data_IF_993131690198
#
_entry.id   IF_993131690198
#
_cell.length_a   1.000
_cell.length_b   1.000
_cell.length_c   1.000
_cell.angle_alpha   90.00
_cell.angle_beta   90.00
_cell.angle_gamma   90.00
#
_symmetry.space_group_name_H-M   'P 1'
#
loop_
_entity.id
_entity.type
_entity.pdbx_description
1 polymer ?
#
# COMPACT_ATOMS: atom_id res chain seq x y z
N UNK A 1 -19.66 14.21 -10.29
CA UNK A 1 -18.30 14.08 -9.31
C UNK A 1 -17.24 14.75 -10.00
N UNK A 2 -16.58 15.14 -9.10
CA UNK A 2 -15.18 16.08 -9.06
C UNK A 2 -14.34 15.07 -9.99
N UNK A 3 -13.66 15.03 -11.38
CA UNK A 3 -12.68 14.06 -11.74
C UNK A 3 -11.06 14.84 -10.90
N UNK A 4 -10.63 13.96 -9.59
CA UNK A 4 -9.33 14.82 -9.31
C UNK A 4 -8.33 14.64 -10.39
N UNK A 5 -7.69 15.96 -10.26
CA UNK A 5 -6.67 16.01 -11.43
C UNK A 5 -5.52 14.92 -11.26
N UNK A 6 -4.85 14.44 -12.34
CA UNK A 6 -3.98 13.49 -11.61
C UNK A 6 -2.47 13.56 -11.39
N UNK A 7 -2.26 15.10 -10.85
CA UNK A 7 -1.46 15.62 -10.21
C UNK A 7 -1.60 15.34 -8.59
N UNK A 8 -2.96 15.69 -8.21
CA UNK A 8 -4.08 15.65 -6.66
C UNK A 8 -4.16 14.25 -6.58
N UNK A 9 -4.15 13.26 -7.57
CA UNK A 9 -4.20 11.50 -7.33
C UNK A 9 -3.13 11.32 -6.94
N UNK A 10 -1.81 11.62 -7.92
CA UNK A 10 -0.74 11.17 -7.83
C UNK A 10 -0.08 11.97 -6.09
N UNK A 11 -0.39 12.49 -5.68
CA UNK A 11 -0.37 13.71 -4.65
C UNK A 11 -0.31 12.91 -3.36
N UNK A 12 -1.76 12.05 -3.10
CA UNK A 12 -2.29 11.36 -2.28
C UNK A 12 -1.57 9.94 -2.44
N UNK A 13 -1.86 9.50 -3.51
CA UNK A 13 -1.29 7.95 -3.31
C UNK A 13 0.42 8.41 -2.80
N UNK A 14 1.47 9.32 -3.28
CA UNK A 14 2.44 9.21 -1.92
C UNK A 14 2.36 9.79 -0.68
N UNK A 15 1.55 10.11 -0.20
CA UNK A 15 1.19 10.24 1.11
C UNK A 15 0.46 9.44 1.46
N UNK A 16 -0.21 8.82 0.95
CA UNK A 16 -0.73 7.02 1.76
C UNK A 16 0.50 6.05 1.81
N UNK A 17 1.37 6.75 0.92
CA UNK A 17 3.38 5.49 1.03
C UNK A 17 4.14 5.84 1.61
N UNK A 18 3.98 7.15 2.09
CA UNK A 18 4.52 7.82 3.22
C UNK A 18 4.03 7.39 4.50
N UNK A 19 3.07 7.49 4.94
CA UNK A 19 2.33 7.17 6.10
C UNK A 19 2.32 5.86 6.57
N UNK A 20 2.58 4.82 5.57
CA UNK A 20 2.43 3.01 5.31
C UNK A 20 3.42 2.79 5.91
N UNK A 21 3.31 1.85 6.90
CA UNK A 21 4.41 0.53 7.65
C UNK A 21 5.15 0.35 6.48
N UNK A 22 6.85 0.28 6.61
CA UNK A 22 7.48 -0.21 5.91
C UNK A 22 7.66 -0.92 5.23
N UNK A 23 7.71 -2.18 6.00
CA UNK A 23 7.01 -3.92 5.16
C UNK A 23 6.25 -3.75 4.22
N UNK A 24 4.35 -2.68 4.39
CA UNK A 24 3.61 -2.90 3.77
C UNK A 24 3.85 -2.34 2.43
N UNK A 25 4.73 -1.11 2.75
CA UNK A 25 5.43 -0.38 1.49
C UNK A 25 5.87 -0.94 0.58
N UNK A 26 7.53 -1.71 1.49
CA UNK A 26 8.07 -2.43 0.23
C UNK A 26 7.44 -3.86 -0.30
N UNK A 27 6.32 -4.41 0.31
CA UNK A 27 5.66 -5.86 -0.74
C UNK A 27 4.87 -4.58 -1.72
N UNK A 28 4.01 -3.76 -1.39
CA UNK A 28 3.48 -2.87 -2.26
C UNK A 28 4.17 -2.92 -3.49
N UNK A 29 5.38 -1.82 -3.02
CA UNK A 29 6.26 -1.53 -4.46
C UNK A 29 7.00 -2.91 -5.32
N UNK A 30 7.61 -3.75 -4.52
CA UNK A 30 8.12 -5.00 -4.80
C UNK A 30 6.87 -6.21 -6.44
N UNK A 31 5.74 -5.69 -5.48
CA UNK A 31 4.68 -6.39 -6.49
C UNK A 31 4.48 -5.16 -7.59
N UNK A 32 4.41 -4.12 -7.28
CA UNK A 32 3.52 -2.98 -8.08
C UNK A 32 5.08 -2.82 -9.14
N UNK A 33 5.88 -2.36 -8.85
CA UNK A 33 6.82 -1.66 -8.99
C UNK A 33 7.76 -2.83 -10.33
N UNK A 34 8.09 -3.95 -9.56
CA UNK A 34 9.03 -4.82 -9.80
C UNK A 34 8.32 -6.08 -10.34
N UNK A 35 6.90 -6.09 -10.57
CA UNK A 35 6.61 -7.21 -11.28
C UNK A 35 6.57 -8.59 -10.61
N UNK A 36 7.06 -8.44 -9.08
CA UNK A 36 7.48 -9.50 -8.32
C UNK A 36 6.48 -10.51 -7.88
N UNK A 37 6.58 -11.95 -7.96
CA UNK A 37 5.23 -12.71 -7.52
C UNK A 37 5.51 -12.28 -6.02
N UNK A 38 4.25 -12.93 -5.30
CA UNK A 38 4.37 -12.70 -3.83
C UNK A 38 4.92 -14.50 -3.11
N UNK A 39 5.21 -15.70 -3.92
CA UNK A 39 5.98 -16.34 -2.85
C UNK A 39 7.60 -15.68 -3.54
N UNK A 40 8.42 -15.24 -4.31
CA UNK A 40 9.45 -14.19 -4.51
C UNK A 40 9.53 -13.42 -3.34
N UNK A 41 8.55 -12.25 -3.11
CA UNK A 41 8.41 -11.40 -2.03
C UNK A 41 8.47 -12.18 -0.82
N UNK A 42 7.70 -13.52 -0.27
CA UNK A 42 7.85 -14.17 0.51
C UNK A 42 8.94 -14.58 1.07
N UNK A 43 9.91 -15.34 -0.07
CA UNK A 43 11.17 -16.09 0.43
C UNK A 43 12.41 -14.45 0.58
N UNK A 44 12.06 -13.32 -0.05
CA UNK A 44 13.32 -12.07 0.04
C UNK A 44 12.78 -11.79 1.66
N UNK A 45 11.47 -11.75 1.96
CA UNK A 45 10.77 -11.16 3.18
C UNK A 45 11.22 -11.99 4.65
N UNK A 46 11.27 -13.15 4.35
CA UNK A 46 11.01 -14.45 5.60
C UNK A 46 9.06 -14.50 5.86
N UNK A 47 8.47 -13.99 5.09
CA UNK A 47 7.23 -13.94 5.11
C UNK A 47 6.58 -15.53 4.48
N UNK A 48 5.06 -16.04 5.21
CA UNK A 48 4.62 -16.64 4.32
C UNK A 48 3.61 -15.81 3.48
N UNK A 49 3.74 -16.44 1.87
CA UNK A 49 2.74 -16.10 1.42
C UNK A 49 1.49 -15.40 1.88
N UNK A 50 0.70 -16.08 2.83
CA UNK A 50 -0.06 -15.99 3.48
C UNK A 50 -0.27 -14.10 4.05
N UNK A 51 0.86 -14.10 4.70
CA UNK A 51 1.29 -12.65 5.50
C UNK A 51 1.79 -12.15 4.05
N UNK A 52 2.16 -12.35 2.90
CA UNK A 52 2.45 -11.01 2.56
C UNK A 52 1.18 -10.43 1.82
N UNK A 53 0.20 -11.28 1.21
CA UNK A 53 -1.04 -11.07 0.87
C UNK A 53 -2.17 -10.25 1.24
N UNK A 54 -1.50 -10.73 2.92
CA UNK A 54 -2.03 -9.41 4.40
C UNK A 54 -1.89 -8.48 3.89
N UNK A 55 -0.15 -8.05 4.18
CA UNK A 55 0.29 -7.07 3.78
C UNK A 55 -0.16 -6.30 2.75
N UNK A 56 -0.58 -6.59 1.18
CA UNK A 56 -0.49 -6.03 0.03
C UNK A 56 -2.13 -5.44 0.52
N UNK A 57 -3.36 -6.50 0.84
CA UNK A 57 -4.32 -5.92 0.89
C UNK A 57 -4.33 -4.59 2.25
N UNK A 58 -3.97 -4.30 3.19
CA UNK A 58 -3.72 -3.24 4.03
C UNK A 58 -2.94 -2.17 3.14
N UNK A 59 -2.31 -2.26 2.31
CA UNK A 59 -1.15 -1.25 1.67
C UNK A 59 -2.26 -0.82 0.74
N UNK A 60 -2.95 -1.69 -0.15
CA UNK A 60 -3.76 -1.17 -1.30
C UNK A 60 -5.43 -0.43 -0.27
N UNK A 61 -5.72 -1.08 0.65
CA UNK A 61 -6.95 -0.32 1.49
C UNK A 61 -6.09 1.09 2.18
N UNK A 62 -4.66 1.24 2.26
CA UNK A 62 -4.62 2.58 2.61
C UNK A 62 -4.52 3.28 1.29
N UNK A 63 -4.01 2.98 0.11
CA UNK A 63 -4.15 3.92 -0.74
C UNK A 63 -5.33 4.40 -1.00
N UNK A 64 -6.35 3.42 -1.53
CA UNK A 64 -7.88 3.67 -1.94
C UNK A 64 -8.54 4.87 -0.87
N UNK A 65 -8.32 4.57 0.47
CA UNK A 65 -8.59 5.43 1.84
C UNK A 65 -7.97 6.93 1.51
N UNK A 66 -6.47 7.09 0.80
CA UNK A 66 -6.07 8.67 0.86
C UNK A 66 -6.78 8.87 -0.57
N UNK A 67 -7.15 7.83 -1.76
CA UNK A 67 -7.18 8.34 -2.90
C UNK A 67 -9.30 9.36 -3.13
N UNK A 68 -10.10 8.19 -1.81
CA UNK A 68 -10.79 8.57 -1.32
C UNK A 68 -11.15 9.86 -0.78
N UNK A 69 -9.87 10.43 0.03
CA UNK A 69 -9.91 11.66 0.67
C UNK A 69 -10.33 11.54 2.28
N UNK A 70 -10.83 10.27 2.87
CA UNK A 70 -10.98 9.72 4.19
C UNK A 70 -9.18 10.13 4.66
N UNK A 71 -9.24 10.34 5.72
CA UNK A 71 -7.93 10.11 6.89
C UNK A 71 -8.13 8.75 7.58
N UNK A 72 -7.05 8.00 7.40
CA UNK A 72 -6.96 6.84 8.12
C UNK A 72 -7.31 7.51 9.73
N UNK A 73 -8.39 6.04 10.88
CA UNK A 73 -8.18 6.70 11.95
C UNK A 73 -6.70 5.86 12.37
N UNK A 74 -6.35 6.52 13.98
CA UNK A 74 -5.51 6.38 14.03
C UNK A 74 -4.39 4.47 14.44
N UNK A 75 -5.87 3.98 14.41
CA UNK A 75 -5.50 2.22 14.68
C UNK A 75 -5.26 1.61 13.46
N UNK A 76 -5.89 2.37 12.17
CA UNK A 76 -5.61 1.77 10.78
C UNK A 76 -4.33 2.23 10.48
N UNK A 77 -3.57 2.88 11.11
CA UNK A 77 -2.13 3.28 10.41
C UNK A 77 -1.18 2.15 11.13
N UNK A 78 -1.56 1.36 12.15
CA UNK A 78 -1.08 0.95 12.76
C UNK A 78 -1.16 -0.73 12.56
N UNK A 79 -2.44 -1.04 11.76
CA UNK A 79 -2.71 -2.37 11.34
C UNK A 79 -2.14 -2.69 9.75
#
# INVERSE_FOLDING_TARGET
MLDMSEEEKRRRVEEAARNMPNLQRQIFMAHRLDDMPYEEIARRTGLSVRQVERHMARAIYKITMSLKGRKLRWWERWY
#
